data_IF_791538656649
#
_entry.id   IF_791538656649
#
_cell.length_a   1.000
_cell.length_b   1.000
_cell.length_c   1.000
_cell.angle_alpha   90.00
_cell.angle_beta   90.00
_cell.angle_gamma   90.00
#
_symmetry.space_group_name_H-M   'P 1'
#
loop_
_entity.id
_entity.type
_entity.pdbx_description
1 polymer ?
#
# COMPACT_ATOMS: atom_id res chain seq x y z
N UNK A 1 -15.24 8.47 15.39
CA UNK A 1 -17.29 8.77 15.61
C UNK A 1 -17.31 7.74 16.63
N UNK A 2 -16.42 5.89 16.58
CA UNK A 2 -17.12 4.57 17.38
C UNK A 2 -15.94 5.15 18.68
N UNK A 3 -14.92 5.25 18.46
CA UNK A 3 -13.98 5.97 19.34
C UNK A 3 -13.79 6.93 20.46
N UNK A 4 -14.69 7.98 19.40
CA UNK A 4 -15.18 8.85 20.07
C UNK A 4 -16.31 9.33 21.11
N UNK A 5 -16.99 8.54 21.14
CA UNK A 5 -18.28 7.95 22.15
C UNK A 5 -18.17 7.14 23.14
N UNK A 6 -16.97 6.47 23.19
CA UNK A 6 -16.76 6.11 24.08
C UNK A 6 -15.70 6.70 24.75
N UNK A 7 -15.84 7.39 26.18
CA UNK A 7 -14.96 8.28 26.82
C UNK A 7 -13.97 7.67 27.59
N UNK A 8 -13.18 7.08 26.92
CA UNK A 8 -12.22 6.04 27.14
C UNK A 8 -10.82 6.71 27.60
N UNK A 9 -10.83 7.72 26.99
CA UNK A 9 -9.60 8.63 27.01
C UNK A 9 -9.75 9.37 28.34
N UNK A 10 -10.93 9.94 29.12
CA UNK A 10 -10.67 10.22 30.51
C UNK A 10 -10.52 9.44 31.67
N UNK A 11 -10.76 7.94 31.28
CA UNK A 11 -10.23 6.78 32.22
C UNK A 11 -8.95 6.16 32.51
N UNK A 12 -8.14 6.82 31.41
CA UNK A 12 -6.75 6.05 31.63
C UNK A 12 -5.87 6.79 32.50
N UNK A 13 -5.05 6.35 33.52
CA UNK A 13 -4.65 6.63 34.84
C UNK A 13 -3.20 7.46 34.22
N UNK A 14 -2.85 8.32 34.93
CA UNK A 14 -1.56 8.73 34.73
C UNK A 14 -0.31 7.96 34.40
N UNK A 15 -0.39 6.79 34.77
CA UNK A 15 0.66 6.17 35.16
C UNK A 15 1.43 5.12 33.62
N UNK A 16 0.34 5.54 32.38
CA UNK A 16 0.84 4.65 31.35
C UNK A 16 2.04 5.41 30.16
N UNK A 17 2.75 4.34 30.26
CA UNK A 17 4.02 4.58 29.23
C UNK A 17 3.34 4.45 27.61
N UNK A 18 3.57 5.87 27.09
CA UNK A 18 2.83 6.07 25.73
C UNK A 18 1.29 6.48 25.21
N UNK A 19 1.35 7.58 26.23
CA UNK A 19 0.35 8.61 26.19
C UNK A 19 0.40 9.30 24.99
N UNK A 20 1.74 9.91 24.79
CA UNK A 20 1.96 11.31 23.66
C UNK A 20 1.88 10.25 22.13
N UNK A 21 1.85 8.76 22.07
CA UNK A 21 1.54 8.33 20.87
C UNK A 21 0.57 8.15 21.02
N UNK A 22 -0.79 7.77 21.86
CA UNK A 22 -2.25 7.45 21.62
C UNK A 22 -2.77 9.14 21.56
N UNK A 23 -2.21 10.53 21.46
CA UNK A 23 -2.74 11.68 21.28
C UNK A 23 -2.21 12.26 19.91
N UNK A 24 -1.18 11.51 19.80
CA UNK A 24 -0.34 11.44 18.30
C UNK A 24 -1.08 11.40 17.14
N UNK A 25 -1.32 8.91 17.79
CA UNK A 25 -2.57 9.29 16.95
C UNK A 25 -3.83 9.67 16.90
N UNK A 26 -4.47 9.84 17.95
CA UNK A 26 -5.61 10.36 17.88
C UNK A 26 -5.74 12.30 16.96
N UNK A 27 -4.46 13.46 17.08
CA UNK A 27 -4.35 14.06 16.31
C UNK A 27 -4.16 13.44 15.29
N UNK A 28 -3.52 12.95 14.64
CA UNK A 28 -3.74 12.50 13.71
C UNK A 28 -4.98 11.94 12.47
N UNK A 29 -5.73 11.36 13.66
CA UNK A 29 -7.34 10.73 12.89
C UNK A 29 -8.41 11.67 13.46
N UNK A 30 -8.09 13.30 13.85
CA UNK A 30 -8.41 14.07 14.09
C UNK A 30 -8.39 14.69 12.31
N UNK A 31 -7.04 15.54 11.45
CA UNK A 31 -6.41 15.34 10.26
C UNK A 31 -7.24 14.75 9.44
N UNK A 32 -7.27 13.35 9.60
CA UNK A 32 -7.73 12.01 9.09
C UNK A 32 -9.15 12.66 8.78
N UNK A 33 -10.20 12.40 9.69
CA UNK A 33 -11.32 13.68 9.71
C UNK A 33 -11.85 13.84 8.92
N UNK A 34 -11.21 15.40 9.46
CA UNK A 34 -11.80 16.89 8.68
C UNK A 34 -11.11 16.33 7.17
N UNK A 35 -10.46 15.84 6.64
CA UNK A 35 -10.41 15.36 5.46
C UNK A 35 -10.66 14.56 4.86
N UNK A 36 -11.88 13.54 5.18
CA UNK A 36 -12.14 12.20 4.84
C UNK A 36 -12.37 12.36 3.16
N UNK A 37 -12.59 13.20 2.66
CA UNK A 37 -12.62 13.40 1.14
C UNK A 37 -11.40 13.04 0.26
N UNK A 38 -10.40 13.76 1.25
CA UNK A 38 -8.95 13.50 0.82
C UNK A 38 -8.16 12.29 0.80
N UNK A 39 -8.61 12.02 1.60
CA UNK A 39 -8.83 10.65 2.60
C UNK A 39 -8.68 9.10 1.50
N UNK A 40 -10.58 9.41 0.90
CA UNK A 40 -11.11 8.78 0.38
C UNK A 40 -10.38 8.63 -1.24
N UNK A 41 -10.31 9.48 -1.40
CA UNK A 41 -9.60 10.18 -3.29
C UNK A 41 -7.99 9.23 -3.45
N UNK A 42 -7.49 9.33 -2.29
CA UNK A 42 -6.19 8.67 -1.83
C UNK A 42 -6.04 7.25 -1.72
N UNK A 43 -6.98 6.72 -1.16
CA UNK A 43 -7.42 5.48 -1.44
C UNK A 43 -7.76 4.95 -2.25
N UNK A 44 -9.35 5.46 -3.26
CA UNK A 44 -9.12 5.27 -4.32
C UNK A 44 -8.00 5.01 -5.40
N UNK A 45 -7.81 6.13 -5.40
CA UNK A 45 -6.19 6.17 -6.20
C UNK A 45 -5.08 5.30 -5.86
N UNK A 46 -4.98 4.73 -4.81
CA UNK A 46 -4.17 2.91 -4.65
C UNK A 46 -5.00 2.01 -4.83
N UNK A 47 -6.32 2.29 -4.99
CA UNK A 47 -6.91 0.63 -4.94
C UNK A 47 -6.75 0.48 -6.78
N UNK A 48 -6.52 1.98 -7.71
CA UNK A 48 -6.67 1.75 -9.04
C UNK A 48 -5.18 1.67 -9.16
N UNK A 49 -4.24 2.09 -8.78
CA UNK A 49 -2.72 1.56 -8.80
C UNK A 49 -2.42 -0.11 -8.72
N UNK A 50 -2.85 -0.69 -7.50
CA UNK A 50 -2.79 -2.34 -7.24
C UNK A 50 -3.23 -2.56 -8.48
N UNK A 51 -4.46 -2.06 -8.60
CA UNK A 51 -5.40 -2.61 -10.08
C UNK A 51 -4.79 -2.87 -11.39
N UNK A 52 -4.00 -1.67 -11.27
CA UNK A 52 -2.99 -1.73 -12.78
C UNK A 52 -1.90 -2.73 -12.81
N UNK A 53 -1.43 -2.27 -11.57
CA UNK A 53 -0.37 -3.56 -11.30
C UNK A 53 -0.76 -4.81 -11.71
N UNK A 54 -2.19 -5.17 -11.14
CA UNK A 54 -2.93 -6.70 -11.26
C UNK A 54 -3.00 -7.04 -12.49
N UNK A 55 -3.24 -5.70 -13.51
CA UNK A 55 -3.86 -5.80 -15.48
C UNK A 55 -2.52 -5.98 -15.55
N UNK A 56 -1.22 -5.83 -15.79
CA UNK A 56 0.00 -5.51 -15.78
C UNK A 56 0.34 -7.23 -15.81
N UNK A 57 0.44 -7.88 -14.83
CA UNK A 57 0.90 -9.09 -14.14
C UNK A 57 -0.14 -10.34 -15.08
N UNK A 58 -1.52 -10.10 -15.10
CA UNK A 58 -2.22 -10.69 -15.48
C UNK A 58 -1.61 -10.77 -17.68
N UNK A 59 -1.60 -9.60 -17.71
CA UNK A 59 -1.50 -9.30 -19.44
C UNK A 59 0.03 -9.74 -19.60
N UNK A 60 1.17 -10.11 -18.91
CA UNK A 60 1.66 -10.96 -19.24
C UNK A 60 1.59 -12.52 -19.08
N UNK A 61 1.18 -13.00 -17.66
CA UNK A 61 0.72 -14.18 -17.75
C UNK A 61 -0.35 -14.50 -19.30
N UNK A 62 -1.18 -13.60 -19.85
CA UNK A 62 -1.64 -14.21 -21.18
C UNK A 62 -0.64 -14.34 -22.12
N UNK A 63 0.10 -13.50 -22.12
CA UNK A 63 1.49 -13.14 -23.26
C UNK A 63 2.18 -14.52 -23.18
N UNK A 64 2.63 -15.29 -22.37
CA UNK A 64 3.23 -16.40 -22.05
C UNK A 64 2.17 -17.59 -22.17
N UNK A 65 1.19 -17.44 -22.21
CA UNK A 65 0.52 -18.61 -22.47
C UNK A 65 0.42 -19.28 -21.35
N UNK A 66 -0.24 -18.91 -19.67
CA UNK A 66 0.01 -19.58 -18.37
C UNK A 66 -1.17 -20.33 -18.46
N UNK A 67 -0.55 -21.66 -18.64
CA UNK A 67 -2.04 -22.84 -19.25
C UNK A 67 -1.71 -23.45 -17.50
N UNK A 68 -3.04 -23.97 -17.03
CA UNK A 68 -3.04 -24.73 -15.51
C UNK A 68 -2.90 -26.09 -16.27
N UNK A 69 -1.74 -26.58 -16.06
CA UNK A 69 -1.31 -28.30 -16.40
C UNK A 69 -2.56 -29.38 -15.76
N UNK A 70 -3.03 -28.65 -14.76
CA UNK A 70 -3.65 -29.94 -14.21
C UNK A 70 -5.04 -29.96 -14.75
N UNK A 71 -5.84 -29.51 -15.28
CA UNK A 71 -7.08 -29.34 -16.18
C UNK A 71 -6.80 -29.90 -17.45
N UNK A 72 -7.50 -31.22 -17.82
CA UNK A 72 -7.62 -31.55 -18.95
C UNK A 72 -9.02 -31.26 -20.02
N UNK A 73 -9.28 -30.16 -21.04
CA UNK A 73 -7.87 -30.08 -21.84
C UNK A 73 -7.31 -28.50 -20.95
N UNK A 74 -6.17 -28.16 -21.19
CA UNK A 74 -5.54 -27.07 -20.79
C UNK A 74 -6.41 -26.21 -20.52
N UNK A 75 -6.29 -25.42 -19.81
CA UNK A 75 -7.17 -23.60 -19.69
C UNK A 75 -6.63 -23.16 -19.19
N UNK A 76 -6.68 -21.25 -19.73
CA UNK A 76 -6.09 -20.48 -19.17
C UNK A 76 -5.98 -20.37 -17.73
N UNK A 77 -5.28 -19.60 -17.15
CA UNK A 77 -4.95 -19.36 -15.04
C UNK A 77 -6.58 -19.12 -15.07
N UNK A 78 -7.40 -19.04 -14.53
CA UNK A 78 -8.37 -18.17 -13.69
C UNK A 78 -8.19 -16.74 -13.09
N UNK A 79 -8.89 -15.96 -13.74
CA UNK A 79 -8.47 -14.67 -13.19
C UNK A 79 -8.89 -14.67 -11.76
N UNK A 80 -10.00 -15.58 -11.16
CA UNK A 80 -9.82 -14.91 -9.23
C UNK A 80 -9.13 -15.82 -9.13
N UNK A 81 -8.47 -16.89 -9.62
CA UNK A 81 -6.93 -17.35 -8.46
C UNK A 81 -5.61 -16.56 -8.84
N UNK A 82 -5.29 -15.80 -9.98
CA UNK A 82 -4.36 -15.02 -9.98
C UNK A 82 -4.57 -13.67 -9.03
N UNK A 83 -6.06 -13.15 -8.93
CA UNK A 83 -6.14 -11.80 -7.96
C UNK A 83 -6.31 -12.48 -6.76
N UNK A 84 -6.64 -13.55 -6.26
CA UNK A 84 -6.19 -14.41 -4.67
C UNK A 84 -4.61 -14.11 -4.36
N UNK A 85 -3.97 -14.68 -5.52
CA UNK A 85 -2.32 -14.65 -5.00
C UNK A 85 -1.81 -13.48 -5.15
N UNK A 86 -2.14 -12.34 -5.71
CA UNK A 86 -1.30 -10.92 -6.25
C UNK A 86 -1.21 -9.97 -4.78
N UNK A 87 -2.37 -10.22 -3.62
CA UNK A 87 -2.26 -9.08 -2.80
C UNK A 87 -1.49 -9.94 -1.51
N UNK A 88 -1.25 -11.56 -1.61
CA UNK A 88 -0.34 -12.28 -1.15
C UNK A 88 1.19 -11.72 -1.51
N UNK A 89 1.16 -11.88 -2.29
CA UNK A 89 2.65 -11.41 -3.05
C UNK A 89 3.50 -10.21 -2.54
N UNK A 90 2.45 -9.52 -3.07
CA UNK A 90 2.72 -7.34 -2.74
C UNK A 90 2.45 -7.84 -1.27
N UNK A 91 2.19 -8.30 -0.37
CA UNK A 91 2.14 -7.88 1.34
C UNK A 91 3.29 -8.51 1.38
N UNK A 92 3.97 -9.59 1.16
CA UNK A 92 5.41 -10.35 1.60
C UNK A 92 6.27 -9.76 0.65
N UNK A 93 6.36 -8.93 -0.57
CA UNK A 93 7.20 -8.23 -1.41
C UNK A 93 6.81 -6.61 -0.72
N UNK A 94 6.58 -6.25 0.34
CA UNK A 94 6.30 -5.16 0.84
C UNK A 94 7.29 -5.16 2.19
N UNK A 95 7.79 -6.18 2.42
CA UNK A 95 8.35 -6.11 3.82
C UNK A 95 9.90 -6.03 3.47
N UNK A 96 10.81 -5.08 3.88
CA UNK A 96 12.03 -4.64 3.92
C UNK A 96 12.98 -5.56 3.72
N UNK A 97 12.35 -7.00 3.29
CA UNK A 97 14.03 -7.84 3.58
C UNK A 97 14.64 -7.91 2.68
N UNK A 98 13.77 -7.06 0.98
CA UNK A 98 14.53 -6.84 0.01
C UNK A 98 14.54 -5.77 -0.80
N UNK A 99 15.13 -5.25 -1.81
CA UNK A 99 15.41 -4.33 -2.57
C UNK A 99 14.16 -4.27 -3.50
N UNK A 100 13.13 -3.76 -3.54
CA UNK A 100 11.32 -3.85 -3.91
C UNK A 100 11.18 -4.92 -3.84
N UNK A 101 11.37 -5.89 -2.93
CA UNK A 101 10.86 -7.27 -3.19
C UNK A 101 11.34 -8.44 -4.00
N UNK A 102 12.79 -7.76 -4.85
CA UNK A 102 13.39 -9.07 -5.73
C UNK A 102 13.79 -10.13 -5.00
N UNK A 103 13.98 -11.09 -5.64
CA UNK A 103 14.25 -12.46 -5.10
C UNK A 103 12.96 -13.11 -4.76
N UNK A 104 12.29 -12.40 -3.47
CA UNK A 104 11.32 -12.81 -3.02
C UNK A 104 9.74 -13.28 -3.24
N UNK A 105 9.81 -12.16 -4.11
CA UNK A 105 8.57 -12.04 -5.27
C UNK A 105 8.61 -13.24 -6.15
N UNK A 106 9.41 -13.25 -6.62
CA UNK A 106 9.77 -14.32 -7.96
C UNK A 106 9.60 -15.62 -7.27
N UNK A 107 10.05 -15.80 -6.32
CA UNK A 107 9.99 -17.10 -5.33
C UNK A 107 8.49 -17.33 -5.15
N UNK A 108 7.86 -16.31 -4.24
CA UNK A 108 6.53 -16.66 -3.42
C UNK A 108 5.23 -16.74 -4.75
N UNK A 109 5.46 -16.18 -5.95
CA UNK A 109 4.94 -15.78 -6.85
C UNK A 109 4.50 -17.33 -7.92
N UNK A 110 6.07 -17.78 -7.47
CA UNK A 110 6.08 -19.60 -8.56
C UNK A 110 5.69 -20.44 -7.14
N UNK A 111 5.62 -20.21 -6.40
CA UNK A 111 5.22 -21.15 -5.18
C UNK A 111 3.83 -21.06 -5.14
N UNK A 112 2.97 -19.91 -5.22
CA UNK A 112 1.79 -19.42 -5.06
C UNK A 112 0.88 -20.12 -6.67
N UNK A 113 1.77 -19.54 -7.88
CA UNK A 113 1.15 -20.23 -9.14
C UNK A 113 0.92 -21.43 -9.52
N UNK A 114 2.33 -22.28 -9.05
CA UNK A 114 2.22 -23.39 -9.16
C UNK A 114 1.22 -24.32 -8.21
N UNK A 115 1.19 -23.67 -7.19
CA UNK A 115 0.49 -24.78 -5.88
C UNK A 115 -1.16 -24.44 -6.61
N UNK A 116 -1.34 -23.38 -6.39
CA UNK A 116 -3.30 -22.51 -6.84
C UNK A 116 -3.39 -22.53 -8.22
N UNK A 117 -2.75 -22.36 -9.46
CA UNK A 117 -2.97 -22.05 -10.13
C UNK A 117 -2.37 -23.38 -11.29
N UNK A 118 -1.46 -24.30 -10.98
CA UNK A 118 -0.99 -25.23 -11.92
C UNK A 118 0.17 -24.72 -12.92
N UNK A 119 0.77 -23.57 -12.49
CA UNK A 119 1.64 -23.15 -13.42
C UNK A 119 2.89 -23.65 -13.66
N UNK A 120 3.65 -23.80 -14.53
CA UNK A 120 4.85 -24.36 -14.74
C UNK A 120 5.58 -23.45 -13.91
N UNK A 121 6.73 -24.11 -13.29
CA UNK A 121 7.53 -22.87 -12.16
C UNK A 121 8.28 -21.97 -13.33
N UNK A 122 9.01 -22.35 -13.93
CA UNK A 122 9.74 -21.57 -15.12
C UNK A 122 8.52 -20.15 -15.51
N UNK A 123 7.58 -20.61 -16.31
CA UNK A 123 6.58 -19.86 -16.46
C UNK A 123 6.19 -18.89 -15.11
N UNK A 124 6.37 -19.30 -14.19
CA UNK A 124 5.64 -18.66 -12.98
C UNK A 124 6.69 -17.19 -12.82
N UNK A 125 8.21 -18.27 -12.91
CA UNK A 125 9.24 -17.08 -12.44
C UNK A 125 9.28 -15.68 -13.92
N UNK A 126 9.45 -16.46 -14.97
CA UNK A 126 9.01 -15.57 -15.95
C UNK A 126 8.21 -14.65 -15.74
N UNK A 127 6.68 -14.98 -15.44
CA UNK A 127 5.63 -13.68 -15.62
C UNK A 127 5.87 -12.72 -14.23
N UNK A 128 6.77 -12.98 -13.30
CA UNK A 128 7.17 -12.37 -12.27
C UNK A 128 8.32 -11.47 -12.43
N UNK A 129 9.50 -11.84 -13.22
CA UNK A 129 10.00 -11.36 -13.32
C UNK A 129 10.04 -9.86 -14.69
N UNK A 130 9.05 -10.74 -15.81
CA UNK A 130 9.05 -9.78 -16.93
C UNK A 130 8.14 -8.80 -16.80
N UNK A 131 7.09 -8.91 -15.41
CA UNK A 131 5.71 -8.13 -15.19
C UNK A 131 6.66 -6.93 -14.26
N UNK A 132 7.53 -7.18 -13.32
CA UNK A 132 8.18 -6.29 -12.68
C UNK A 132 9.00 -5.16 -13.59
N UNK A 133 9.79 -5.85 -14.63
CA UNK A 133 10.60 -5.07 -15.56
C UNK A 133 9.84 -4.20 -16.39
N UNK A 134 8.79 -4.26 -17.02
CA UNK A 134 7.56 -3.80 -17.59
C UNK A 134 7.09 -2.72 -16.10
N UNK A 135 6.82 -3.12 -15.42
CA UNK A 135 6.18 -1.45 -14.27
C UNK A 135 7.58 -0.78 -13.98
N UNK A 136 8.62 -1.52 -13.79
CA UNK A 136 10.14 -0.34 -13.54
C UNK A 136 10.06 0.50 -14.94
N UNK A 137 10.04 -0.21 -16.01
CA UNK A 137 10.32 0.91 -16.99
C UNK A 137 8.69 1.77 -17.12
N UNK A 138 7.30 1.50 -17.24
CA UNK A 138 6.32 2.33 -16.93
C UNK A 138 6.53 3.53 -16.13
N UNK A 139 7.48 2.97 -15.13
CA UNK A 139 7.72 4.16 -13.92
C UNK A 139 8.57 4.82 -13.98
N UNK A 140 9.52 4.95 -14.67
CA UNK A 140 10.43 5.49 -14.61
C UNK A 140 9.75 7.28 -15.38
N UNK A 141 9.35 7.36 -16.46
CA UNK A 141 8.44 8.35 -16.86
C UNK A 141 7.93 9.15 -15.72
N UNK A 142 6.93 8.47 -14.92
CA UNK A 142 6.26 9.04 -13.40
C UNK A 142 7.63 9.42 -12.71
N UNK A 143 8.62 8.77 -12.11
CA UNK A 143 9.61 9.22 -11.37
C UNK A 143 10.48 10.01 -12.28
N UNK A 144 10.63 10.38 -13.10
CA UNK A 144 10.89 11.12 -14.11
C UNK A 144 10.41 12.60 -14.32
N UNK A 145 9.18 12.56 -14.53
CA UNK A 145 7.98 13.62 -14.15
C UNK A 145 7.85 14.51 -12.51
N UNK A 146 8.56 13.15 -11.87
CA UNK A 146 8.58 13.82 -10.31
C UNK A 146 9.73 14.83 -10.04
N UNK A 147 10.91 13.68 -10.67
CA UNK A 147 12.43 14.94 -10.37
C UNK A 147 12.33 16.17 -11.63
N UNK A 148 12.34 15.82 -12.45
CA UNK A 148 12.01 17.31 -13.25
C UNK A 148 11.27 18.28 -12.36
N UNK A 149 10.08 17.97 -12.20
CA UNK A 149 8.60 18.61 -11.93
C UNK A 149 8.68 18.69 -10.30
N UNK A 150 9.66 18.14 -9.56
CA UNK A 150 9.95 18.09 -8.29
C UNK A 150 9.63 20.15 -7.83
N UNK A 151 8.57 20.08 -6.86
CA UNK A 151 7.99 21.39 -6.71
C UNK A 151 9.49 23.01 -6.07
N UNK A 152 9.63 23.53 -6.65
CA UNK A 152 10.31 24.02 -6.32
C UNK A 152 9.28 25.54 -6.85
N UNK A 153 8.37 25.27 -6.66
CA UNK A 153 7.31 26.85 -6.83
C UNK A 153 6.14 26.39 -5.45
N UNK A 154 5.66 27.52 -4.97
CA UNK A 154 5.02 27.57 -3.59
C UNK A 154 3.96 26.56 -3.03
N UNK A 155 4.27 26.06 -2.86
CA UNK A 155 3.25 24.91 -1.87
C UNK A 155 3.73 25.12 -0.99
N UNK A 156 3.06 26.37 -0.19
CA UNK A 156 2.99 26.55 1.16
C UNK A 156 3.77 25.70 1.66
N UNK A 157 5.22 25.77 2.49
CA UNK A 157 6.03 24.72 3.30
C UNK A 157 4.98 25.36 4.79
N UNK A 158 4.18 24.47 4.92
CA UNK A 158 3.64 24.03 6.20
C UNK A 158 5.17 23.55 6.49
N UNK A 159 6.00 24.27 7.22
CA UNK A 159 7.00 23.70 7.86
C UNK A 159 6.91 22.86 8.59
N UNK A 160 7.71 21.73 8.70
CA UNK A 160 7.40 20.54 9.63
C UNK A 160 6.87 21.11 11.42
N UNK A 161 7.44 22.92 11.48
CA UNK A 161 7.35 23.24 12.53
C UNK A 161 6.39 24.04 12.69
N UNK A 162 5.65 24.68 11.55
CA UNK A 162 4.28 25.19 11.40
C UNK A 162 2.83 23.71 11.87
N UNK A 163 3.30 22.67 11.23
CA UNK A 163 2.60 21.73 11.97
C UNK A 163 2.61 20.76 13.02
N UNK A 164 3.89 21.33 13.58
CA UNK A 164 4.13 21.12 15.20
C UNK A 164 4.05 21.90 15.86
N UNK A 165 3.72 23.15 15.30
CA UNK A 165 2.63 24.40 16.12
C UNK A 165 2.04 24.45 16.30
N UNK A 166 0.82 23.93 15.28
CA UNK A 166 -0.49 23.56 15.20
C UNK A 166 -1.37 22.49 16.22
N UNK A 167 -0.49 21.52 16.27
CA UNK A 167 -0.48 20.01 17.09
C UNK A 167 -0.14 20.17 18.51
N UNK A 168 1.00 21.34 18.84
CA UNK A 168 0.87 22.00 20.31
C UNK A 168 -0.07 22.78 20.17
N UNK A 169 -0.58 23.96 20.07
CA UNK A 169 -1.52 24.89 19.91
C UNK A 169 -2.96 24.23 20.27
N UNK A 170 -3.21 22.47 19.19
CA UNK A 170 -4.28 22.20 19.76
C UNK A 170 -4.16 21.14 20.71
N UNK A 171 -2.84 20.41 21.43
CA UNK A 171 -2.82 19.81 22.72
C UNK A 171 -3.40 20.70 23.43
N UNK A 172 -2.78 22.27 23.41
CA UNK A 172 -2.68 23.08 24.80
C UNK A 172 -4.52 23.18 25.05
N UNK A 173 -4.86 23.92 24.07
CA UNK A 173 -6.62 23.80 23.58
C UNK A 173 -7.67 22.76 24.19
N UNK A 174 -6.89 21.27 24.03
CA UNK A 174 -7.54 19.99 24.61
C UNK A 174 -7.10 20.00 26.05
N UNK A 175 -6.08 20.00 26.44
CA UNK A 175 -5.64 19.96 28.05
C UNK A 175 -6.14 21.42 29.23
N UNK A 176 -6.52 22.13 28.29
CA UNK A 176 -7.18 23.54 29.36
C UNK A 176 -8.65 23.40 29.25
N UNK A 177 -9.32 23.18 28.28
CA UNK A 177 -10.46 21.76 28.18
C UNK A 177 -10.78 20.18 29.21
N UNK A 178 -9.65 19.64 29.48
CA UNK A 178 -9.94 18.88 30.20
C UNK A 178 -9.44 18.96 31.90
N UNK A 179 -9.33 20.44 32.02
CA UNK A 179 -9.24 20.73 33.71
C UNK A 179 -10.16 21.46 34.03
#
# INVERSE_FOLDING_TARGET
FLITGFDLLHRLPHRFPGREKLIEISAAYHLYARHWKATLVAFAMSLIAHLGTFTTFLCVAYALHAEDVRVTPPTPVPVVDFFAIMPIERTISSLPISFGGAGWREIVLQILLHNLAGVREGVANLIGSLSFLIILICSIPGGLVYFLYRPSGPAGRVKLKEMQREVASLEHDIAEEAR
#
